data_IF_610307549888
#
_entry.id   IF_610307549888
#
_cell.length_a   1.000
_cell.length_b   1.000
_cell.length_c   1.000
_cell.angle_alpha   90.00
_cell.angle_beta   90.00
_cell.angle_gamma   90.00
#
_symmetry.space_group_name_H-M   'P 1'
#
loop_
_entity.id
_entity.type
_entity.pdbx_description
1 polymer ?
#
# COMPACT_ATOMS: atom_id res chain seq x y z
N UNK A 1 -10.67 -55.33 15.94
CA UNK A 1 -10.43 -54.66 15.49
C UNK A 1 -10.15 -54.14 13.84
N UNK A 2 -11.31 -54.47 12.80
CA UNK A 2 -11.63 -54.38 11.50
C UNK A 2 -13.06 -54.70 11.33
N UNK A 3 -13.77 -55.21 12.16
CA UNK A 3 -15.04 -55.57 11.94
C UNK A 3 -16.33 -53.92 12.68
N UNK A 4 -15.65 -53.11 13.79
CA UNK A 4 -16.18 -52.43 13.84
C UNK A 4 -16.42 -50.93 13.40
N UNK A 5 -15.71 -50.77 12.33
CA UNK A 5 -14.94 -49.72 11.49
C UNK A 5 -16.58 -49.69 9.95
N UNK A 6 -17.02 -51.17 9.75
CA UNK A 6 -17.93 -50.71 8.50
C UNK A 6 -19.93 -50.75 8.82
N UNK A 7 -19.69 -51.20 10.16
CA UNK A 7 -21.04 -50.30 10.87
C UNK A 7 -21.37 -49.31 11.03
N UNK A 8 -20.73 -48.06 11.42
CA UNK A 8 -20.97 -46.59 11.68
C UNK A 8 -21.07 -46.22 10.51
N UNK A 9 -20.30 -46.28 9.12
CA UNK A 9 -20.69 -46.13 7.79
C UNK A 9 -22.60 -46.02 7.44
N UNK A 10 -22.65 -47.34 7.66
CA UNK A 10 -24.31 -48.18 7.25
C UNK A 10 -25.21 -47.19 8.09
N UNK A 11 -25.27 -47.13 9.78
CA UNK A 11 -25.37 -45.62 10.30
C UNK A 11 -25.32 -44.41 9.76
N UNK A 12 -24.66 -44.16 9.15
CA UNK A 12 -24.63 -42.18 8.61
C UNK A 12 -25.88 -42.55 7.56
N UNK A 13 -26.13 -43.23 6.59
CA UNK A 13 -27.69 -42.83 5.79
C UNK A 13 -28.52 -42.43 6.28
N UNK A 14 -29.03 -43.35 7.30
CA UNK A 14 -30.34 -43.66 7.91
C UNK A 14 -30.84 -42.39 8.98
N UNK A 15 -29.67 -41.80 9.39
CA UNK A 15 -30.41 -40.75 10.08
C UNK A 15 -29.74 -39.26 9.90
N UNK A 16 -30.37 -38.78 8.62
CA UNK A 16 -30.52 -37.83 7.75
C UNK A 16 -31.19 -36.67 7.60
N UNK A 17 -32.70 -36.89 8.50
CA UNK A 17 -33.99 -36.50 8.43
C UNK A 17 -34.53 -35.58 9.38
N UNK A 18 -33.49 -35.42 10.82
CA UNK A 18 -34.27 -35.01 11.51
C UNK A 18 -33.91 -33.59 13.11
N UNK A 19 -32.74 -33.82 13.33
CA UNK A 19 -31.78 -32.65 13.89
C UNK A 19 -30.74 -31.96 12.93
N UNK A 20 -30.56 -30.60 13.45
CA UNK A 20 -30.20 -29.83 13.31
C UNK A 20 -27.99 -30.02 13.19
N UNK A 21 -27.72 -30.42 12.07
CA UNK A 21 -26.39 -30.42 11.64
C UNK A 21 -25.50 -29.66 12.91
N UNK A 22 -25.67 -28.65 13.40
CA UNK A 22 -25.00 -27.89 14.06
C UNK A 22 -24.92 -28.15 15.36
N UNK A 23 -25.61 -28.50 16.23
CA UNK A 23 -25.73 -29.55 17.26
C UNK A 23 -24.54 -30.91 17.11
N UNK A 24 -24.35 -31.64 16.26
CA UNK A 24 -23.72 -32.99 15.83
C UNK A 24 -21.87 -32.03 15.91
N UNK A 25 -21.98 -31.14 15.17
CA UNK A 25 -21.05 -30.76 15.40
C UNK A 25 -20.00 -30.64 16.47
N UNK A 26 -20.93 -29.60 17.04
CA UNK A 26 -20.38 -29.57 19.15
C UNK A 26 -20.26 -30.53 19.56
N UNK A 27 -21.33 -31.87 19.73
CA UNK A 27 -21.53 -32.95 20.09
C UNK A 27 -20.53 -34.17 19.94
N UNK A 28 -20.09 -34.14 18.87
CA UNK A 28 -18.90 -34.47 17.69
C UNK A 28 -17.75 -34.06 18.61
N UNK A 29 -17.51 -33.20 18.40
CA UNK A 29 -16.23 -32.22 19.18
C UNK A 29 -16.06 -32.53 20.81
N UNK A 30 -17.20 -32.86 21.59
CA UNK A 30 -17.23 -32.90 23.03
C UNK A 30 -16.98 -34.57 22.82
N UNK A 31 -17.84 -35.23 22.03
CA UNK A 31 -17.22 -36.66 21.89
C UNK A 31 -15.70 -37.68 22.01
N UNK A 32 -15.11 -36.16 20.63
CA UNK A 32 -13.65 -36.56 20.03
C UNK A 32 -12.56 -36.10 21.50
N UNK A 33 -13.16 -35.00 22.34
CA UNK A 33 -12.72 -34.77 23.50
C UNK A 33 -12.09 -35.95 24.56
N UNK A 34 -13.26 -37.03 24.46
CA UNK A 34 -13.00 -38.37 25.08
C UNK A 34 -12.76 -39.11 24.61
N UNK A 35 -12.35 -39.03 23.72
CA UNK A 35 -11.50 -40.56 22.77
C UNK A 35 -9.86 -40.05 22.62
N UNK A 36 -9.32 -38.70 23.13
CA UNK A 36 -7.85 -38.40 22.89
C UNK A 36 -7.54 -37.86 21.37
N UNK A 37 -8.21 -38.26 20.56
CA UNK A 37 -7.61 -37.81 18.94
C UNK A 37 -7.84 -36.41 18.41
N UNK A 38 -6.46 -35.46 18.85
CA UNK A 38 -6.87 -34.20 18.66
C UNK A 38 -6.96 -33.95 17.05
N UNK A 39 -5.83 -34.86 16.42
CA UNK A 39 -5.93 -34.70 14.87
C UNK A 39 -7.33 -34.64 14.30
N UNK A 40 -8.24 -35.68 14.65
CA UNK A 40 -9.77 -35.86 14.48
C UNK A 40 -10.27 -34.51 14.57
N UNK A 41 -10.27 -34.00 15.71
CA UNK A 41 -11.41 -32.46 15.98
C UNK A 41 -10.66 -31.37 14.90
N UNK A 42 -9.19 -31.88 14.64
CA UNK A 42 -8.53 -30.27 13.58
C UNK A 42 -9.29 -30.51 12.58
N UNK A 43 -9.02 -31.55 11.89
CA UNK A 43 -9.85 -31.85 10.36
C UNK A 43 -11.28 -31.76 10.49
N UNK A 44 -12.41 -32.19 11.46
CA UNK A 44 -13.33 -31.68 11.87
C UNK A 44 -13.84 -30.28 11.37
N UNK A 45 -13.04 -29.34 12.58
CA UNK A 45 -13.01 -28.37 11.99
C UNK A 45 -12.67 -27.09 10.83
N UNK A 46 -11.54 -27.65 10.32
CA UNK A 46 -10.99 -27.38 8.95
C UNK A 46 -12.33 -27.65 7.56
N UNK A 47 -12.96 -29.17 8.11
CA UNK A 47 -13.83 -29.33 7.38
C UNK A 47 -15.29 -28.56 7.18
N UNK A 48 -15.51 -28.11 8.57
CA UNK A 48 -16.65 -27.31 8.56
C UNK A 48 -16.07 -25.94 8.07
N UNK A 49 -14.70 -25.38 8.30
CA UNK A 49 -14.63 -23.93 7.45
C UNK A 49 -14.79 -23.79 6.15
N UNK A 50 -14.57 -25.09 5.66
CA UNK A 50 -14.23 -24.84 3.68
C UNK A 50 -15.43 -25.38 3.23
N UNK A 51 -16.31 -26.02 3.63
CA UNK A 51 -17.69 -26.30 3.12
C UNK A 51 -19.35 -25.57 4.01
N UNK A 52 -19.12 -25.00 5.03
CA UNK A 52 -19.77 -23.88 5.69
C UNK A 52 -20.60 -23.06 5.24
N UNK A 53 -21.79 -22.40 4.90
CA UNK A 53 -21.52 -20.47 4.64
C UNK A 53 -21.30 -19.80 5.66
N UNK A 54 -21.25 -18.71 5.47
CA UNK A 54 -20.30 -17.63 5.62
C UNK A 54 -21.10 -17.26 7.37
N UNK A 55 -22.34 -17.24 7.75
CA UNK A 55 -23.52 -17.40 8.80
C UNK A 55 -22.95 -18.49 10.02
N UNK A 56 -22.69 -19.57 9.33
CA UNK A 56 -22.37 -20.62 10.78
C UNK A 56 -20.87 -20.94 10.91
N UNK A 57 -19.93 -20.16 9.85
CA UNK A 57 -18.69 -20.11 10.44
C UNK A 57 -18.12 -19.44 11.25
N UNK A 58 -18.76 -18.24 11.99
CA UNK A 58 -18.37 -17.45 12.80
C UNK A 58 -18.46 -18.11 14.01
N UNK A 59 -19.65 -18.56 14.49
CA UNK A 59 -19.63 -19.83 15.59
C UNK A 59 -18.67 -20.97 15.78
N UNK A 60 -18.49 -21.44 14.62
CA UNK A 60 -17.53 -23.02 14.62
C UNK A 60 -15.97 -22.26 14.58
N UNK A 61 -16.09 -21.51 14.35
CA UNK A 61 -14.44 -20.60 14.41
C UNK A 61 -14.51 -19.87 16.31
N UNK A 62 -15.39 -19.86 17.08
CA UNK A 62 -15.28 -19.30 18.18
C UNK A 62 -14.81 -20.54 18.81
N UNK A 63 -15.73 -21.48 18.67
CA UNK A 63 -15.13 -23.18 19.24
C UNK A 63 -13.68 -23.65 18.81
N UNK A 64 -13.26 -23.59 17.70
CA UNK A 64 -12.36 -23.76 16.96
C UNK A 64 -10.37 -23.15 17.49
N UNK A 65 -10.95 -21.84 17.95
CA UNK A 65 -10.12 -20.84 18.82
C UNK A 65 -9.92 -21.24 20.01
N UNK A 66 -11.23 -21.64 20.66
CA UNK A 66 -10.55 -22.26 22.16
C UNK A 66 -10.24 -23.26 22.21
N UNK A 67 -10.55 -24.60 21.27
CA UNK A 67 -9.72 -25.32 20.74
C UNK A 67 -8.39 -25.70 20.90
N UNK A 68 -7.72 -24.52 19.61
CA UNK A 68 -6.31 -24.51 19.63
C UNK A 68 -5.94 -23.68 20.36
N UNK A 69 -6.29 -23.03 21.71
CA UNK A 69 -6.00 -22.27 22.30
C UNK A 69 -5.60 -22.84 23.64
N UNK A 70 -6.58 -24.21 23.72
CA UNK A 70 -6.40 -25.27 24.84
C UNK A 70 -4.98 -26.68 23.96
N UNK A 71 -5.15 -26.57 23.20
CA UNK A 71 -4.31 -28.01 22.91
C UNK A 71 -3.64 -28.02 21.56
N UNK A 72 -3.56 -26.71 20.67
CA UNK A 72 -3.21 -26.18 19.37
C UNK A 72 -1.60 -25.93 19.75
N UNK A 73 -0.09 -26.10 18.61
CA UNK A 73 0.56 -25.28 18.44
C UNK A 73 -0.06 -23.70 17.79
N UNK A 74 0.92 -23.03 18.47
CA UNK A 74 0.47 -21.48 18.32
C UNK A 74 0.54 -21.46 16.54
N UNK A 75 0.87 -22.08 15.53
CA UNK A 75 1.71 -21.85 14.23
C UNK A 75 -0.04 -22.60 13.71
N UNK A 76 -0.65 -23.55 14.10
CA UNK A 76 -1.97 -23.95 13.28
C UNK A 76 -3.18 -23.09 13.63
N UNK A 77 -3.33 -22.17 14.57
CA UNK A 77 -3.83 -20.56 15.19
C UNK A 77 -4.08 -19.68 14.38
N UNK A 78 -2.65 -19.49 13.70
CA UNK A 78 -2.52 -18.19 13.40
C UNK A 78 -2.77 -18.54 11.48
N UNK A 79 -2.56 -19.69 10.87
CA UNK A 79 -2.67 -20.18 9.22
C UNK A 79 -4.20 -20.46 9.30
N UNK A 80 -4.93 -20.71 10.24
CA UNK A 80 -6.52 -20.78 10.28
C UNK A 80 -7.22 -19.07 10.29
N UNK A 81 -6.39 -18.21 11.15
CA UNK A 81 -7.09 -17.00 11.12
C UNK A 81 -6.47 -15.84 10.21
N UNK A 82 -5.36 -16.40 9.49
CA UNK A 82 -5.01 -16.00 8.43
C UNK A 82 -6.16 -16.50 6.93
N UNK A 83 -5.85 -17.82 6.89
CA UNK A 83 -6.80 -17.94 5.85
C UNK A 83 -8.74 -17.64 5.83
N UNK A 84 -8.83 -17.24 6.96
CA UNK A 84 -10.20 -17.01 7.33
C UNK A 84 -10.36 -15.16 6.82
N UNK A 85 -9.11 -14.53 7.95
CA UNK A 85 -8.78 -13.13 7.10
C UNK A 85 -8.55 -13.19 5.39
N UNK A 86 -8.19 -13.60 4.70
CA UNK A 86 -7.97 -14.22 2.99
C UNK A 86 -9.36 -14.10 2.09
N UNK A 87 -10.26 -14.57 3.31
CA UNK A 87 -11.45 -15.22 2.75
C UNK A 87 -12.16 -13.96 2.79
N UNK A 88 -12.56 -13.49 3.96
CA UNK A 88 -13.10 -12.19 4.26
C UNK A 88 -12.77 -11.08 3.67
N UNK A 89 -11.26 -10.60 3.23
CA UNK A 89 -11.01 -9.87 2.39
C UNK A 89 -11.51 -10.04 1.19
N UNK A 90 -11.38 -11.05 -0.01
CA UNK A 90 -12.00 -11.61 -1.22
C UNK A 90 -13.21 -11.28 -1.47
N UNK A 91 -13.90 -11.91 0.09
CA UNK A 91 -15.29 -11.59 0.00
C UNK A 91 -15.67 -9.99 -0.50
N UNK A 92 -15.14 -9.07 0.36
CA UNK A 92 -14.60 -7.63 -0.16
C UNK A 92 -14.53 -7.37 -1.15
N UNK A 93 -13.76 -7.38 -1.57
CA UNK A 93 -13.01 -6.85 -2.73
C UNK A 93 -13.90 -7.45 -3.92
N UNK A 94 -14.62 -8.54 -3.79
CA UNK A 94 -15.85 -9.07 -4.99
C UNK A 94 -17.16 -8.09 -4.78
N UNK A 95 -17.37 -8.29 -3.20
CA UNK A 95 -18.85 -6.98 -3.57
C UNK A 95 -18.63 -5.43 -3.88
N UNK A 96 -17.07 -5.25 -3.41
CA UNK A 96 -16.78 -3.94 -3.35
C UNK A 96 -15.57 -3.20 -4.03
N UNK A 97 -15.36 -3.82 -5.49
CA UNK A 97 -13.72 -3.64 -6.10
C UNK A 97 -12.69 -2.31 -6.02
N UNK A 98 -13.90 -1.25 -5.47
CA UNK A 98 -13.11 0.11 -5.63
C UNK A 98 -13.04 0.33 -4.28
N UNK A 99 -13.36 -0.71 -3.17
CA UNK A 99 -12.78 -0.07 -1.93
C UNK A 99 -11.09 -0.54 -1.86
N UNK A 100 -10.22 0.50 -1.78
CA UNK A 100 -8.64 0.46 -1.51
C UNK A 100 -8.55 0.08 -0.41
N UNK A 101 -9.50 0.67 1.30
CA UNK A 101 -9.02 0.17 2.35
C UNK A 101 -8.88 -1.69 2.10
N UNK A 102 -9.92 -2.11 1.65
CA UNK A 102 -9.55 -3.82 1.58
C UNK A 102 -8.40 -4.01 1.04
N UNK A 103 -8.14 -3.25 -0.01
CA UNK A 103 -7.08 -4.09 -0.99
C UNK A 103 -5.86 -3.48 -0.28
N UNK A 104 -5.87 -2.35 0.46
CA UNK A 104 -4.36 -2.37 1.63
C UNK A 104 -4.39 -3.59 2.48
N UNK A 105 -5.02 -4.10 3.43
CA UNK A 105 -5.56 -4.56 4.36
C UNK A 105 -5.34 -5.80 3.70
N UNK A 106 -5.93 -6.47 2.51
CA UNK A 106 -4.94 -7.11 1.69
C UNK A 106 -4.10 -8.19 1.19
N UNK A 107 -3.33 -6.75 0.94
CA UNK A 107 -1.99 -6.85 0.65
C UNK A 107 -0.90 -6.66 1.60
N UNK A 108 -1.25 -5.97 3.13
CA UNK A 108 -0.51 -6.29 4.38
C UNK A 108 -0.98 -7.50 4.94
N UNK A 109 -1.54 -8.42 4.76
CA UNK A 109 -1.83 -9.93 5.39
C UNK A 109 -0.91 -10.82 4.53
N UNK A 110 -0.76 -11.11 2.88
CA UNK A 110 0.14 -11.46 2.22
C UNK A 110 1.75 -11.10 2.01
N UNK A 111 1.91 -9.69 2.80
CA UNK A 111 3.44 -9.10 2.92
C UNK A 111 4.03 -10.28 4.42
N UNK A 112 2.73 -10.27 5.44
CA UNK A 112 2.88 -10.58 7.02
C UNK A 112 3.50 -12.02 6.50
N UNK A 113 2.16 -12.84 5.61
CA UNK A 113 2.56 -14.45 5.16
C UNK A 113 4.05 -14.82 4.47
N UNK A 114 4.47 -13.99 3.77
CA UNK A 114 5.46 -13.97 2.74
C UNK A 114 4.87 -15.05 1.79
N UNK A 115 4.10 -14.74 1.38
CA UNK A 115 3.59 -15.62 0.04
C UNK A 115 4.22 -15.24 -1.14
N UNK A 116 4.25 -16.76 -1.94
CA UNK A 116 5.08 -16.46 -3.28
C UNK A 116 4.60 -14.62 -4.21
N UNK A 117 5.66 -14.75 -4.67
CA UNK A 117 6.01 -13.54 -5.78
C UNK A 117 4.61 -13.70 -6.10
N UNK A 118 4.68 -14.57 -7.21
CA UNK A 118 3.27 -14.88 -8.40
C UNK A 118 2.28 -14.26 -7.92
N UNK A 119 1.54 -14.88 -6.25
CA UNK A 119 0.47 -14.06 -5.44
C UNK A 119 0.41 -12.96 -5.67
N UNK A 120 1.32 -12.24 -4.79
CA UNK A 120 1.97 -11.25 -4.53
C UNK A 120 1.55 -10.48 -5.72
N UNK A 121 1.80 -10.48 -6.97
CA UNK A 121 2.47 -9.37 -8.30
C UNK A 121 0.66 -9.54 -8.98
N UNK A 122 -0.14 -10.89 -8.79
CA UNK A 122 -1.52 -11.04 -9.29
C UNK A 122 -1.86 -10.22 -8.23
N UNK A 123 -2.18 -10.12 -7.18
CA UNK A 123 -3.13 -9.18 -6.26
C UNK A 123 -3.20 -8.00 -6.24
N UNK A 124 -1.21 -7.40 -6.87
CA UNK A 124 -1.57 -5.38 -6.85
C UNK A 124 -1.58 -5.83 -8.59
N UNK A 125 -2.13 -6.57 -9.77
CA UNK A 125 -2.00 -5.90 -10.90
C UNK A 125 -4.11 -5.77 -10.73
N UNK A 126 -4.71 -6.83 -10.36
CA UNK A 126 -5.83 -6.77 -10.13
C UNK A 126 -6.42 -5.81 -9.61
N UNK A 127 -5.83 -5.11 -8.22
CA UNK A 127 -5.65 -3.97 -7.46
C UNK A 127 -5.90 -2.68 -8.35
N UNK A 128 -4.83 -2.80 -9.30
CA UNK A 128 -4.29 -1.40 -10.27
C UNK A 128 -5.65 -1.73 -11.12
N UNK A 129 -5.72 -2.35 -11.69
CA UNK A 129 -6.95 -2.56 -13.01
C UNK A 129 -8.75 -1.96 -12.62
N UNK A 130 -8.10 -1.88 -10.93
CA UNK A 130 -9.76 -0.81 -10.58
C UNK A 130 -9.30 0.82 -10.89
N UNK A 131 -9.12 1.15 -11.44
CA UNK A 131 -8.90 2.55 -11.73
C UNK A 131 -10.18 3.49 -11.64
N UNK A 132 -9.83 4.41 -10.28
CA UNK A 132 -10.96 5.37 -10.04
C UNK A 132 -11.88 5.91 -11.07
N UNK A 133 -13.20 5.50 -11.11
CA UNK A 133 -14.62 6.22 -11.99
C UNK A 133 -14.03 8.10 -12.26
N UNK A 134 -14.30 8.21 -11.26
CA UNK A 134 -14.33 9.91 -10.94
C UNK A 134 -13.01 10.43 -10.43
N UNK A 135 -12.79 11.45 -11.95
CA UNK A 135 -11.37 12.26 -11.81
C UNK A 135 -11.50 13.13 -10.35
N UNK A 136 -11.99 13.06 -9.38
CA UNK A 136 -11.54 14.16 -8.11
C UNK A 136 -10.61 13.34 -7.28
N UNK A 137 -9.81 14.46 -6.98
CA UNK A 137 -8.30 14.05 -5.87
C UNK A 137 -8.19 13.31 -5.17
N UNK A 138 -9.84 13.56 -4.27
CA UNK A 138 -9.87 12.88 -3.38
C UNK A 138 -9.94 11.04 -3.25
N UNK A 139 -10.79 10.50 -4.29
CA UNK A 139 -10.22 8.82 -4.42
C UNK A 139 -9.01 8.60 -4.90
N UNK A 140 -8.70 8.60 -6.01
CA UNK A 140 -7.32 9.12 -6.86
C UNK A 140 -5.96 9.29 -5.51
N UNK A 141 -6.74 9.44 -4.59
CA UNK A 141 -5.15 9.46 -3.56
C UNK A 141 -4.64 8.22 -2.98
N UNK A 142 -6.31 7.24 -2.76
CA UNK A 142 -5.79 5.55 -2.37
C UNK A 142 -4.95 4.92 -3.62
N UNK A 143 -5.85 5.26 -4.48
CA UNK A 143 -5.01 4.61 -5.39
C UNK A 143 -3.59 4.74 -6.03
N UNK A 144 -3.14 6.19 -5.99
CA UNK A 144 -1.85 5.93 -5.63
C UNK A 144 -0.99 5.86 -5.11
N UNK A 145 -1.48 5.43 -3.44
CA UNK A 145 -1.07 4.85 -2.56
C UNK A 145 -0.81 3.38 -2.70
N UNK A 146 -1.48 2.94 -3.31
CA UNK A 146 -1.29 1.92 -3.91
C UNK A 146 -0.02 1.26 -5.03
N UNK A 147 -0.68 2.05 -5.89
CA UNK A 147 1.04 2.55 -6.75
C UNK A 147 2.02 2.02 -6.32
N UNK A 148 1.97 3.36 -4.97
CA UNK A 148 3.63 3.83 -4.15
C UNK A 148 4.07 2.30 -3.38
N UNK A 149 2.94 1.61 -2.42
CA UNK A 149 3.03 0.23 -2.14
C UNK A 149 3.73 -0.78 -3.15
N UNK A 150 3.06 -0.97 -4.26
CA UNK A 150 3.58 -1.76 -5.28
C UNK A 150 4.82 -1.41 -5.90
N UNK A 151 5.57 -0.09 -6.02
CA UNK A 151 6.72 0.28 -6.15
C UNK A 151 7.66 0.01 -5.30
N UNK A 152 6.95 0.08 -3.72
CA UNK A 152 8.10 0.23 -2.61
C UNK A 152 8.32 -1.67 -2.31
N UNK A 153 7.35 -2.26 -2.76
CA UNK A 153 7.27 -4.14 -2.13
C UNK A 153 8.46 -4.09 -3.32
N UNK A 154 8.07 -4.00 -5.15
CA UNK A 154 9.18 -4.19 -5.77
C UNK A 154 10.83 -4.04 -5.77
N UNK A 155 10.72 -2.82 -5.10
CA UNK A 155 12.09 -2.27 -4.71
C UNK A 155 12.66 -2.95 -3.59
N UNK A 156 11.79 -3.21 -2.58
CA UNK A 156 12.41 -3.74 -1.03
C UNK A 156 12.24 -5.09 -0.56
N UNK A 157 11.27 -5.88 -1.57
CA UNK A 157 11.26 -7.39 -1.21
C UNK A 157 11.69 -8.21 -2.29
N UNK A 158 11.51 -7.60 -3.80
CA UNK A 158 11.72 -8.15 -4.97
C UNK A 158 13.06 -7.67 -5.36
N UNK A 159 13.79 -6.36 -5.06
CA UNK A 159 14.95 -6.00 -5.75
C UNK A 159 14.71 -5.90 -7.13
N UNK A 160 13.55 -5.95 -8.03
CA UNK A 160 13.81 -6.03 -9.22
C UNK A 160 13.21 -3.98 -9.01
N UNK A 161 14.40 -3.46 -9.96
CA UNK A 161 15.04 -1.89 -10.54
C UNK A 161 14.29 -1.79 -11.86
N UNK A 162 14.14 -2.92 -12.27
CA UNK A 162 13.49 -2.64 -14.39
C UNK A 162 11.91 -2.65 -13.95
N UNK A 163 11.55 -3.35 -13.55
CA UNK A 163 9.97 -3.65 -13.43
C UNK A 163 9.72 -2.12 -12.42
N UNK A 164 10.56 -2.20 -11.14
CA UNK A 164 10.02 -0.19 -10.62
C UNK A 164 9.83 0.51 -11.24
N UNK A 165 10.79 0.56 -12.26
CA UNK A 165 10.85 1.68 -13.12
C UNK A 165 9.74 1.61 -14.12
N UNK A 166 9.29 0.94 -14.78
CA UNK A 166 7.80 0.60 -15.49
C UNK A 166 6.98 0.81 -14.85
N UNK A 167 6.73 0.30 -13.57
CA UNK A 167 5.68 0.49 -12.50
C UNK A 167 5.35 2.09 -12.26
N UNK A 168 6.75 2.83 -11.90
CA UNK A 168 6.80 4.52 -11.92
C UNK A 168 5.88 5.24 -12.89
N UNK A 169 6.66 4.71 -14.56
CA UNK A 169 6.43 4.86 -15.42
C UNK A 169 4.84 4.81 -16.09
N UNK A 170 4.62 3.48 -15.76
CA UNK A 170 2.90 3.06 -16.26
C UNK A 170 1.92 4.13 -15.28
N UNK A 171 1.99 3.99 -14.20
CA UNK A 171 1.29 5.22 -13.26
C UNK A 171 1.61 6.74 -13.74
N UNK A 172 2.36 6.95 -13.97
CA UNK A 172 2.62 8.39 -14.44
C UNK A 172 1.88 8.60 -15.89
N UNK A 173 1.75 7.37 -16.51
CA UNK A 173 0.55 7.94 -17.63
C UNK A 173 -0.51 7.85 -17.42
N UNK A 174 -1.04 6.74 -15.97
CA UNK A 174 -2.40 6.81 -16.02
C UNK A 174 -2.81 8.13 -15.44
N UNK A 175 -2.09 8.74 -14.42
CA UNK A 175 -2.76 10.06 -13.89
C UNK A 175 -3.07 11.39 -14.90
N UNK A 176 -3.80 12.00 -14.59
CA UNK A 176 -4.60 12.43 -15.28
C UNK A 176 -3.50 13.86 -14.99
N UNK A 177 -2.56 14.45 -15.00
CA UNK A 177 -1.76 15.92 -14.78
C UNK A 177 -2.36 16.75 -14.76
N UNK A 178 -3.36 16.74 -16.71
CA UNK A 178 -4.12 18.22 -16.17
C UNK A 178 -5.12 18.82 -15.35
N UNK A 179 -5.66 17.74 -14.16
CA UNK A 179 -6.66 17.85 -13.30
C UNK A 179 -6.32 17.84 -11.98
N UNK A 180 -5.27 17.16 -11.83
CA UNK A 180 -5.05 17.40 -10.71
C UNK A 180 -3.29 17.09 -10.41
N UNK A 181 -2.62 17.39 -9.91
CA UNK A 181 -1.28 17.30 -8.96
C UNK A 181 -0.93 15.98 -8.12
N UNK A 182 -0.08 14.81 -8.05
CA UNK A 182 0.92 14.71 -7.27
C UNK A 182 2.20 14.28 -6.97
N UNK A 183 2.40 15.88 -6.57
CA UNK A 183 4.09 15.96 -6.32
C UNK A 183 4.84 14.51 -5.36
N UNK A 184 4.15 14.15 -4.61
CA UNK A 184 4.33 12.52 -3.98
C UNK A 184 5.04 11.57 -4.85
N UNK A 185 4.52 11.15 -6.07
CA UNK A 185 5.49 9.90 -6.75
C UNK A 185 6.08 10.36 -7.47
N UNK A 186 6.26 11.77 -8.18
CA UNK A 186 7.16 12.41 -9.13
C UNK A 186 8.47 12.28 -8.15
N UNK A 187 8.39 12.99 -6.77
CA UNK A 187 9.29 13.16 -5.81
C UNK A 187 10.23 11.77 -5.37
N UNK A 188 9.13 10.45 -5.13
CA UNK A 188 9.57 9.10 -4.98
C UNK A 188 10.29 8.81 -6.25
N UNK A 189 9.76 8.86 -7.19
CA UNK A 189 10.62 8.22 -8.68
C UNK A 189 12.21 8.62 -8.45
N UNK A 190 12.17 10.13 -8.51
CA UNK A 190 13.21 10.68 -8.53
C UNK A 190 14.32 10.65 -7.29
N UNK A 191 13.73 9.98 -6.46
CA UNK A 191 15.00 9.60 -5.35
C UNK A 191 14.87 7.78 -5.31
N UNK A 192 14.27 7.36 -6.44
CA UNK A 192 14.62 6.10 -6.80
C UNK A 192 15.46 6.10 -7.88
N UNK A 193 15.46 6.61 -9.07
CA UNK A 193 16.89 7.17 -9.72
C UNK A 193 17.96 7.12 -9.14
N UNK A 194 17.72 8.07 -7.87
CA UNK A 194 18.99 8.72 -7.29
C UNK A 194 19.54 7.35 -6.33
N UNK A 195 19.11 6.09 -5.86
CA UNK A 195 19.31 5.18 -5.04
C UNK A 195 19.77 4.42 -6.28
N UNK A 196 19.58 3.88 -7.53
CA UNK A 196 20.20 3.65 -8.57
C UNK A 196 21.18 4.05 -9.46
N UNK A 197 21.67 5.42 -9.08
CA UNK A 197 23.23 6.19 -9.24
C UNK A 197 22.68 7.03 -10.58
N UNK A 198 21.59 6.86 -11.13
CA UNK A 198 21.08 7.65 -12.23
C UNK A 198 20.50 9.60 -12.10
N UNK A 199 21.52 10.11 -12.22
CA UNK A 199 21.39 11.17 -11.60
C UNK A 199 20.47 12.18 -12.75
N UNK A 200 21.29 11.86 -14.30
CA UNK A 200 20.61 12.09 -15.09
C UNK A 200 19.47 12.22 -15.25
N UNK A 201 18.47 11.11 -15.08
CA UNK A 201 17.10 10.46 -15.50
C UNK A 201 16.17 10.64 -14.02
N UNK A 202 16.90 11.02 -12.92
CA UNK A 202 16.31 11.98 -11.66
C UNK A 202 16.11 13.16 -12.12
N UNK A 203 17.00 13.88 -12.68
CA UNK A 203 16.90 14.94 -13.04
C UNK A 203 15.58 15.53 -14.60
N UNK A 204 16.15 14.57 -15.45
CA UNK A 204 14.96 14.35 -16.40
C UNK A 204 13.39 14.23 -15.66
N UNK A 205 13.65 13.70 -14.68
CA UNK A 205 12.05 13.07 -14.17
C UNK A 205 11.93 14.47 -13.50
N UNK A 206 12.05 15.11 -12.76
CA UNK A 206 11.94 16.45 -11.97
C UNK A 206 11.55 17.40 -12.99
N UNK A 207 12.30 17.71 -13.32
CA UNK A 207 12.55 18.64 -14.57
C UNK A 207 11.01 18.27 -15.56
N UNK A 208 10.75 17.48 -15.74
CA UNK A 208 9.00 17.00 -16.87
C UNK A 208 8.41 17.05 -15.40
N UNK A 209 8.57 16.83 -14.50
CA UNK A 209 7.62 17.35 -13.52
C UNK A 209 7.21 18.78 -13.14
N UNK A 210 8.34 19.59 -13.35
CA UNK A 210 7.88 20.93 -12.86
C UNK A 210 7.03 21.30 -14.10
N UNK A 211 7.75 21.00 -15.88
CA UNK A 211 6.84 21.23 -16.86
C UNK A 211 5.86 20.52 -17.05
N UNK A 212 5.43 20.15 -16.57
CA UNK A 212 3.95 19.18 -16.71
C UNK A 212 3.07 19.98 -15.40
N UNK A 213 3.36 19.89 -14.03
CA UNK A 213 2.56 20.40 -13.31
C UNK A 213 3.59 21.38 -12.46
N UNK A 214 3.88 22.69 -12.20
CA UNK A 214 4.18 23.21 -11.67
C UNK A 214 3.61 23.33 -9.87
N UNK A 215 4.29 22.84 -8.90
CA UNK A 215 3.80 22.69 -7.68
C UNK A 215 4.94 22.99 -6.74
N UNK A 216 4.83 24.00 -5.38
CA UNK A 216 5.90 24.41 -5.05
C UNK A 216 6.98 22.74 -3.78
N UNK A 217 5.79 21.98 -3.53
CA UNK A 217 6.81 20.80 -3.01
C UNK A 217 7.81 20.21 -4.07
N UNK A 218 7.23 20.24 -5.72
CA UNK A 218 8.26 19.65 -6.06
C UNK A 218 9.82 20.68 -6.68
N UNK A 219 9.04 22.01 -6.73
CA UNK A 219 10.21 22.55 -6.74
C UNK A 219 11.63 22.69 -5.37
N UNK A 220 10.73 22.75 -4.47
CA UNK A 220 11.71 22.34 -2.90
C UNK A 220 12.06 21.17 -3.18
N UNK A 221 11.73 20.24 -3.16
CA UNK A 221 12.20 18.85 -3.53
C UNK A 221 13.53 18.94 -4.34
N UNK A 222 13.68 19.70 -5.49
CA UNK A 222 14.37 19.29 -6.76
C UNK A 222 15.06 20.10 -6.51
N UNK A 223 15.06 22.27 -5.51
CA UNK A 223 16.65 22.33 -4.97
C UNK A 223 17.12 21.65 -4.10
N UNK A 224 16.55 20.79 -2.88
CA UNK A 224 17.17 19.86 -2.22
C UNK A 224 17.88 19.40 -2.86
N UNK A 225 17.37 18.50 -3.60
CA UNK A 225 18.54 17.50 -4.40
C UNK A 225 19.62 18.45 -5.14
N UNK A 226 19.47 19.49 -5.52
CA UNK A 226 21.05 20.08 -6.10
C UNK A 226 21.55 20.90 -5.37
N UNK A 227 21.08 21.37 -4.08
CA UNK A 227 22.09 21.62 -2.94
C UNK A 227 22.96 20.55 -2.13
N UNK A 228 22.05 19.24 -1.91
CA UNK A 228 23.12 18.39 -1.71
C UNK A 228 24.50 17.71 -2.82
N UNK A 229 23.94 17.70 -4.32
CA UNK A 229 24.68 17.85 -5.16
C UNK A 229 26.03 18.86 -5.09
N UNK A 230 25.78 19.85 -4.48
CA UNK A 230 26.85 21.36 -4.47
C UNK A 230 26.47 22.23 -5.82
N UNK A 231 25.59 21.65 -6.75
CA UNK A 231 25.20 22.38 -7.94
C UNK A 231 24.77 23.70 -7.59
N UNK A 232 25.09 24.81 -7.09
CA UNK A 232 24.60 25.75 -6.89
C UNK A 232 23.77 27.19 -8.24
N UNK A 233 24.75 26.66 -9.65
CA UNK A 233 24.32 27.48 -10.75
C UNK A 233 23.28 26.54 -10.93
N UNK A 234 22.48 25.38 -10.71
CA UNK A 234 21.54 24.74 -11.29
C UNK A 234 20.63 25.21 -10.31
N UNK A 235 20.86 25.40 -8.60
CA UNK A 235 19.75 25.86 -8.04
C UNK A 235 19.26 27.42 -8.04
N UNK A 236 20.35 28.66 -8.56
CA UNK A 236 19.54 29.61 -9.02
C UNK A 236 18.74 29.10 -10.03
N UNK A 237 19.19 28.79 -11.16
CA UNK A 237 18.19 28.56 -12.03
C UNK A 237 16.74 27.92 -11.74
N UNK A 238 16.95 27.22 -10.78
CA UNK A 238 15.58 26.38 -10.03
C UNK A 238 15.11 27.35 -9.26
N UNK A 239 15.78 28.36 -8.43
CA UNK A 239 14.77 29.53 -7.75
C UNK A 239 14.41 30.50 -8.62
N UNK A 240 14.74 31.18 -9.83
CA UNK A 240 14.91 31.90 -10.46
C UNK A 240 12.78 31.38 -11.28
N UNK A 241 13.09 30.11 -11.78
CA UNK A 241 11.41 29.33 -12.42
C UNK A 241 10.54 29.16 -11.22
N UNK A 242 10.66 28.85 -9.90
CA UNK A 242 9.98 28.83 -8.90
C UNK A 242 9.60 30.34 -8.49
N UNK A 243 10.50 31.40 -8.87
CA UNK A 243 9.97 32.88 -8.44
C UNK A 243 8.89 32.94 -9.76
N UNK A 244 9.28 32.84 -10.94
CA UNK A 244 8.29 32.80 -12.14
C UNK A 244 7.42 32.66 -11.84
N UNK A 245 6.92 31.30 -11.16
CA UNK A 245 5.94 30.62 -10.93
C UNK A 245 5.07 30.84 -9.73
N UNK A 246 5.84 31.77 -8.53
CA UNK A 246 5.22 32.03 -7.49
C UNK A 246 6.13 32.94 -6.67
N UNK A 247 5.90 34.01 -7.37
CA UNK A 247 6.06 35.48 -6.75
C UNK A 247 5.91 35.99 -5.38
N UNK A 248 4.72 35.30 -5.24
CA UNK A 248 3.90 35.79 -3.74
C UNK A 248 4.73 35.06 -2.80
N UNK A 249 5.37 33.99 -3.04
CA UNK A 249 5.78 33.36 -1.58
C UNK A 249 7.06 33.93 -0.91
N UNK A 250 7.10 34.53 0.11
CA UNK A 250 8.35 34.81 0.58
C UNK A 250 8.88 34.06 1.58
N UNK A 251 8.81 32.94 1.66
CA UNK A 251 9.52 31.68 2.14
C UNK A 251 10.46 31.43 1.03
N UNK A 252 10.22 31.62 -0.05
CA UNK A 252 11.04 31.30 -1.64
C UNK A 252 12.45 32.49 -1.97
N UNK A 253 11.74 33.39 -1.56
CA UNK A 253 12.59 34.51 -1.64
C UNK A 253 13.86 34.75 -0.40
N UNK A 254 12.98 34.14 0.79
CA UNK A 254 14.40 34.34 2.07
C UNK A 254 15.16 32.61 1.59
N UNK A 255 14.56 31.69 1.77
CA UNK A 255 15.79 30.72 1.18
C UNK A 255 16.55 30.87 0.17
N UNK A 256 16.31 31.32 -1.42
CA UNK A 256 17.02 32.13 -2.41
C UNK A 256 18.19 33.15 -1.81
N UNK A 257 17.64 33.96 -1.09
CA UNK A 257 18.40 34.81 -0.83
C UNK A 257 19.71 34.12 0.47
N UNK A 258 19.12 33.21 1.48
CA UNK A 258 19.83 32.39 2.35
C UNK A 258 21.21 31.74 1.43
N UNK A 259 20.80 31.12 0.12
CA UNK A 259 21.46 30.55 -0.71
C UNK A 259 22.88 31.07 -1.28
N UNK A 260 22.44 32.16 -1.30
CA UNK A 260 23.55 33.29 -1.91
C UNK A 260 24.49 33.78 -0.65
N UNK A 261 23.73 34.32 0.29
CA UNK A 261 24.67 34.55 1.67
C UNK A 261 25.42 32.98 1.61
N UNK A 262 25.29 32.40 1.69
CA UNK A 262 25.75 30.80 2.31
C UNK A 262 26.92 30.68 1.19
N UNK A 263 27.28 31.18 0.04
CA UNK A 263 28.14 31.52 -0.93
C UNK A 263 29.25 32.48 -1.22
N UNK A 264 28.30 33.58 0.05
CA UNK A 264 29.69 34.75 -0.13
C UNK A 264 29.07 36.21 -0.83
N UNK A 265 28.12 35.67 -1.89
CA UNK A 265 27.88 36.55 -2.78
C UNK A 265 26.54 37.90 -2.21
N UNK A 266 27.19 38.42 -1.43
CA UNK A 266 26.22 39.62 -0.29
C UNK A 266 25.10 40.32 -1.09
N UNK A 267 25.87 40.82 -2.00
CA UNK A 267 25.70 41.49 -3.49
C UNK A 267 24.11 41.13 -4.14
N UNK A 268 24.39 39.98 -4.28
CA UNK A 268 23.30 39.34 -4.80
C UNK A 268 22.02 39.12 -3.58
N UNK A 269 22.51 38.43 -2.97
CA UNK A 269 21.78 38.08 -1.76
C UNK A 269 20.61 39.43 -1.31
N UNK A 270 21.57 40.49 -1.45
CA UNK A 270 20.70 42.09 -1.32
C UNK A 270 19.97 42.85 -2.24
N UNK A 271 20.08 42.60 -3.61
CA UNK A 271 19.41 42.46 -4.98
C UNK A 271 18.62 41.94 -4.66
N UNK A 272 18.39 40.44 -4.56
CA UNK A 272 17.15 39.44 -4.68
C UNK A 272 15.87 40.13 -3.09
N UNK A 273 16.49 40.77 -2.16
CA UNK A 273 15.85 40.88 -1.05
C UNK A 273 15.36 42.52 -1.39
N UNK A 274 15.97 42.98 -2.70
CA UNK A 274 15.19 44.35 -2.95
C UNK A 274 14.11 44.35 -4.01
N UNK A 275 14.10 43.28 -4.93
CA UNK A 275 13.40 42.93 -5.74
C UNK A 275 12.54 42.19 -5.16
N UNK A 276 12.43 41.38 -4.12
CA UNK A 276 11.42 41.06 -2.92
C UNK A 276 10.29 42.44 -2.76
N UNK A 277 10.98 43.61 -2.20
CA UNK A 277 10.43 44.30 -1.65
C UNK A 277 9.60 45.18 -2.35
N UNK A 278 10.05 44.85 -3.65
CA UNK A 278 9.37 45.67 -4.80
C UNK A 278 8.08 44.69 -5.44
N UNK A 279 8.15 43.84 -5.00
CA UNK A 279 6.69 43.04 -5.42
C UNK A 279 5.60 43.52 -4.74
N UNK A 280 4.14 43.73 -5.55
CA UNK A 280 3.18 44.48 -4.50
C UNK A 280 2.22 43.58 -3.91
N UNK A 281 2.73 42.17 -3.86
CA UNK A 281 1.91 40.87 -2.68
C UNK A 281 2.97 40.01 -2.39
N UNK A 282 3.72 40.30 -1.11
CA UNK A 282 4.28 39.25 -0.65
C UNK A 282 3.11 38.56 0.42
N UNK A 283 3.43 37.06 0.32
CA UNK A 283 2.34 36.52 1.40
C UNK A 283 3.62 37.09 2.59
N UNK A 284 2.52 37.25 4.01
CA UNK A 284 3.56 37.17 5.01
C UNK A 284 3.73 35.69 5.54
N UNK A 285 4.77 35.33 5.42
CA UNK A 285 4.94 34.18 6.31
C UNK A 285 4.68 34.59 7.37
N UNK A 286 3.42 32.99 7.57
CA UNK A 286 2.44 33.10 8.74
C UNK A 286 3.20 33.71 9.94
N UNK A 287 2.20 34.49 10.73
CA UNK A 287 2.24 34.58 11.90
C UNK A 287 1.90 33.67 13.26
#
# INVERSE_FOLDING_TARGET
MKALHIRSLSFFSNFLNSFSLHCRFVCHSEYAFLTWDLYFCETIFRYGLDHLPSDRTAEIFKYYTVHEKKFGERAGIENVIVSKRRHQYEKQIAENAYNYDAWFDYIRLLQNEKVDREEMEDTFERAIANVPPQAEKRYWRRYIYLWINYALYEELEVEDFEQTRTIYKTCLRIIPHKKFTFSKIWIMFAHFEIRQLQLQDARKILGNAIGLCPHEKLFRAYVDLELQLREFDRCRILYGKFLEYSPENSTTWMKFAELETLLGDTDRARAIFALAVQQPALDMPEV
#
